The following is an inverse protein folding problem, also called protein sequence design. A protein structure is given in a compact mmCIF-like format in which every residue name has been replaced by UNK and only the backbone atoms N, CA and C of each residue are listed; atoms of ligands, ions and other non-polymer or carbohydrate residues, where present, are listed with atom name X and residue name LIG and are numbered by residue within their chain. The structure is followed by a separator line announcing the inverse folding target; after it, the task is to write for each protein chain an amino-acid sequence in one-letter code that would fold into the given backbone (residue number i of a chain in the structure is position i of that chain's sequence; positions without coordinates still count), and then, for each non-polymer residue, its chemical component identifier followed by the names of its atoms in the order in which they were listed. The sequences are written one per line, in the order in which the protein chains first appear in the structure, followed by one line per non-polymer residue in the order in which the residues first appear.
data_IF_335974140522
#
_entry.id   IF_335974140522
#
_cell.length_a   1.000
_cell.length_b   1.000
_cell.length_c   1.000
_cell.angle_alpha   90.00
_cell.angle_beta   90.00
_cell.angle_gamma   90.00
#
_symmetry.space_group_name_H-M   'P 1'
#
loop_
_entity.id
_entity.type
_entity.pdbx_description
1 polymer ?
#
# COMPACT_ATOMS: atom_id res chain seq x y z
N UNK A 1 10.53 26.75 17.47
CA UNK A 1 9.51 27.65 17.55
C UNK A 1 8.23 26.93 17.56
N UNK A 2 7.34 26.68 18.58
CA UNK A 2 5.92 25.91 18.13
C UNK A 2 5.11 26.56 17.52
N UNK A 3 4.71 26.25 16.54
CA UNK A 3 3.59 26.66 15.33
C UNK A 3 2.48 26.79 16.44
N UNK A 4 1.69 27.93 16.60
CA UNK A 4 0.87 28.11 17.03
C UNK A 4 -0.58 27.48 16.17
N UNK A 5 -1.54 27.16 16.51
CA UNK A 5 -2.89 26.81 15.47
C UNK A 5 -3.10 27.41 14.65
N UNK A 6 -2.91 28.93 15.19
CA UNK A 6 -3.39 30.14 14.26
C UNK A 6 -2.01 30.23 12.96
N UNK A 7 -0.82 29.95 13.61
CA UNK A 7 0.02 30.01 12.41
C UNK A 7 -0.21 29.11 11.44
N UNK A 8 -0.63 27.92 11.52
CA UNK A 8 -0.75 26.86 10.86
C UNK A 8 -1.89 26.78 10.11
N UNK A 9 -3.13 27.34 10.51
CA UNK A 9 -4.37 27.96 9.46
C UNK A 9 -4.20 28.82 8.69
N UNK A 10 -3.32 29.98 9.25
CA UNK A 10 -3.15 31.26 7.67
C UNK A 10 -1.95 30.76 6.99
N UNK A 11 -0.80 29.59 7.30
CA UNK A 11 -0.11 28.93 6.21
C UNK A 11 -1.13 28.13 5.07
N UNK A 12 -1.56 27.55 5.67
CA UNK A 12 -2.89 26.41 5.16
C UNK A 12 -3.56 27.47 4.07
N UNK A 13 -4.21 28.54 4.54
CA UNK A 13 -5.15 29.54 3.48
C UNK A 13 -4.34 29.90 2.75
N UNK A 14 -2.92 30.31 2.93
CA UNK A 14 -2.16 31.05 2.39
C UNK A 14 -2.10 29.70 0.45
N UNK A 15 -1.54 28.88 1.05
CA UNK A 15 -1.13 27.39 0.28
C UNK A 15 -2.10 27.17 -0.76
N UNK A 16 -3.99 27.23 -0.31
CA UNK A 16 -4.91 27.22 -0.82
C UNK A 16 -4.61 27.87 -2.30
N UNK A 17 -4.74 29.26 -1.78
CA UNK A 17 -4.87 30.38 -3.01
C UNK A 17 -3.45 30.20 -3.64
N UNK A 18 -2.56 30.07 -3.11
CA UNK A 18 -1.12 30.30 -3.93
C UNK A 18 -0.66 28.95 -4.89
N UNK A 19 -0.95 27.48 -4.60
CA UNK A 19 -0.59 26.48 -5.20
C UNK A 19 -1.51 25.62 -4.63
N UNK A 20 -2.52 25.44 -5.10
CA UNK A 20 -3.98 24.71 -4.73
C UNK A 20 -3.69 23.57 -4.83
N UNK A 21 -2.67 22.88 -5.28
CA UNK A 21 -2.37 21.34 -6.28
C UNK A 21 -0.72 20.97 -5.55
N UNK A 22 -0.45 21.40 -4.39
CA UNK A 22 0.43 21.06 -3.62
C UNK A 22 -0.23 20.24 -2.81
N UNK A 23 -0.45 19.00 -2.81
CA UNK A 23 -1.37 17.89 -2.00
C UNK A 23 -0.71 17.53 -0.76
N UNK A 24 0.99 17.36 -0.74
CA UNK A 24 1.58 17.21 0.11
C UNK A 24 1.75 18.33 1.45
N UNK A 25 2.25 19.25 0.82
CA UNK A 25 2.24 20.25 1.77
C UNK A 25 0.74 20.19 2.45
N UNK A 26 -0.20 20.65 1.72
CA UNK A 26 -1.63 20.64 2.26
C UNK A 26 -2.22 19.61 3.18
N UNK A 27 -1.98 18.12 2.95
CA UNK A 27 -1.66 17.20 3.84
C UNK A 27 -1.25 17.30 5.16
N UNK A 28 -0.01 17.60 4.68
CA UNK A 28 1.04 17.96 6.29
C UNK A 28 0.86 19.08 7.44
N UNK A 29 0.17 20.23 6.75
CA UNK A 29 -0.82 21.21 7.26
C UNK A 29 -1.49 20.68 8.34
N UNK A 30 -2.54 20.40 7.42
CA UNK A 30 -3.92 19.12 7.47
C UNK A 30 -3.70 18.55 8.76
N UNK A 31 -2.45 17.74 8.58
CA UNK A 31 -2.23 16.60 9.87
C UNK A 31 -1.90 17.27 10.50
N UNK A 32 -0.92 18.36 11.20
CA UNK A 32 -0.64 18.72 11.94
C UNK A 32 -1.70 19.73 12.95
N UNK A 33 -2.66 20.40 12.27
CA UNK A 33 -3.84 21.14 12.66
C UNK A 33 -4.49 19.76 13.43
N UNK A 34 -4.87 18.72 13.19
CA UNK A 34 -5.75 17.35 13.25
C UNK A 34 -5.03 16.78 14.43
N UNK A 35 -3.29 17.43 14.76
CA UNK A 35 -2.84 16.73 15.81
C UNK A 35 -2.82 17.37 17.38
N UNK A 36 -3.35 19.14 16.83
CA UNK A 36 -3.78 19.93 17.90
C UNK A 36 -5.14 20.16 18.10
N UNK A 37 -5.94 19.62 17.51
CA UNK A 37 -7.50 19.05 18.22
C UNK A 37 -7.07 17.97 19.25
N UNK A 38 -7.31 18.65 20.63
CA UNK A 38 -7.63 17.96 21.83
C UNK A 38 -9.38 17.63 22.12
N UNK A 39 -10.22 18.31 21.30
CA UNK A 39 -11.30 17.48 21.48
C UNK A 39 -11.87 16.59 20.67
N UNK A 40 -11.63 16.48 19.80
CA UNK A 40 -11.59 15.01 19.14
C UNK A 40 -10.20 13.93 19.25
N UNK A 41 -10.56 13.05 19.67
CA UNK A 41 -9.84 11.56 19.60
C UNK A 41 -9.86 11.19 18.29
N UNK A 42 -8.66 10.76 17.58
CA UNK A 42 -8.57 10.41 16.35
C UNK A 42 -7.45 8.94 16.43
N UNK A 43 -8.00 8.24 15.12
CA UNK A 43 -7.10 6.87 15.42
C UNK A 43 -5.65 7.69 14.13
N UNK A 44 -4.62 7.76 14.62
CA UNK A 44 -3.54 7.72 14.01
C UNK A 44 -2.82 6.37 13.62
N UNK A 45 -2.13 6.17 12.36
CA UNK A 45 -1.41 5.02 11.66
C UNK A 45 -0.10 5.85 11.34
N UNK A 46 0.94 5.39 12.96
CA UNK A 46 2.10 5.75 12.41
C UNK A 46 3.01 4.99 11.47
N UNK A 47 3.80 5.43 10.29
CA UNK A 47 4.17 4.61 9.37
C UNK A 47 5.34 2.94 9.77
N UNK A 48 5.42 2.93 11.02
CA UNK A 48 6.01 1.79 11.60
C UNK A 48 5.32 0.84 11.74
N UNK A 49 3.77 0.76 11.22
CA UNK A 49 2.78 -0.32 11.43
C UNK A 49 2.88 -0.98 10.00
N UNK A 50 4.08 -0.46 8.78
CA UNK A 50 3.97 -0.75 7.95
C UNK A 50 4.97 -1.93 7.92
N UNK A 51 5.91 -1.66 8.40
CA UNK A 51 6.95 -2.21 8.79
C UNK A 51 6.69 -3.62 9.79
N UNK A 52 5.97 -3.26 11.07
CA UNK A 52 5.31 -4.32 11.82
C UNK A 52 4.39 -5.63 11.17
N UNK A 53 3.46 -5.16 10.00
CA UNK A 53 2.74 -5.44 9.05
C UNK A 53 3.30 -6.77 8.45
N UNK A 54 4.24 -5.87 7.80
CA UNK A 54 5.62 -7.10 7.03
C UNK A 54 6.14 -8.13 7.75
N UNK A 55 6.46 -7.70 8.65
CA UNK A 55 7.44 -8.68 9.87
C UNK A 55 6.31 -9.49 10.42
N UNK A 56 5.92 -9.32 10.59
CA UNK A 56 4.59 -9.85 11.68
C UNK A 56 4.17 -10.45 11.04
N UNK A 57 3.38 -10.70 9.70
CA UNK A 57 2.36 -11.26 8.68
C UNK A 57 3.33 -12.20 7.56
N UNK A 58 3.99 -11.74 7.02
CA UNK A 58 5.32 -12.27 6.37
C UNK A 58 6.43 -13.20 6.96
N UNK A 59 6.27 -13.14 7.94
CA UNK A 59 7.58 -13.89 8.91
C UNK A 59 8.17 -14.65 8.51
N UNK A 60 8.21 -14.93 6.95
CA UNK A 60 8.77 -16.29 6.41
C UNK A 60 9.07 -15.77 5.06
N UNK A 61 10.56 -15.88 4.38
CA UNK A 61 10.46 -15.74 3.01
C UNK A 61 9.46 -16.42 2.13
N UNK A 62 9.42 -17.92 2.10
CA UNK A 62 8.39 -18.92 1.75
C UNK A 62 7.00 -18.35 1.24
N UNK A 63 6.39 -17.41 2.77
CA UNK A 63 5.64 -16.56 2.51
C UNK A 63 5.23 -15.56 1.82
N UNK A 64 6.02 -14.86 1.88
CA UNK A 64 6.38 -13.80 1.08
C UNK A 64 6.13 -14.15 -0.61
N UNK A 65 7.09 -14.99 -0.89
CA UNK A 65 7.11 -15.43 -2.61
C UNK A 65 5.57 -16.20 -2.67
N UNK A 66 5.16 -16.95 -1.97
CA UNK A 66 4.11 -17.74 -1.95
C UNK A 66 2.63 -16.28 -2.06
N UNK A 67 2.26 -14.81 -1.37
CA UNK A 67 1.41 -13.84 -1.72
C UNK A 67 2.08 -13.58 -2.94
N UNK A 68 2.93 -13.36 -3.86
CA UNK A 68 3.42 -12.52 -4.91
C UNK A 68 3.14 -14.05 -5.75
N UNK A 69 3.36 -15.03 -5.79
CA UNK A 69 2.30 -16.09 -6.93
C UNK A 69 1.03 -15.84 -6.85
N UNK A 70 0.56 -16.02 -5.35
CA UNK A 70 -1.23 -15.78 -5.38
C UNK A 70 -1.53 -14.24 -6.36
N UNK A 71 -0.56 -13.18 -5.93
CA UNK A 71 -0.96 -12.03 -7.02
C UNK A 71 -1.00 -12.55 -8.31
N UNK A 72 -0.10 -13.08 -8.87
CA UNK A 72 0.03 -13.08 -10.18
C UNK A 72 -1.09 -14.17 -10.49
N UNK A 73 -1.29 -14.60 -9.41
CA UNK A 73 -2.95 -15.82 -10.23
C UNK A 73 -4.27 -14.83 -9.84
N UNK A 74 -4.14 -14.21 -8.74
CA UNK A 74 -5.07 -13.31 -9.17
C UNK A 74 -4.96 -12.46 -10.30
N UNK A 75 -4.17 -12.08 -10.67
CA UNK A 75 -4.21 -11.44 -11.90
C UNK A 75 -4.40 -12.18 -13.23
N UNK A 76 -4.65 -13.72 -13.56
CA UNK A 76 -5.03 -14.32 -14.28
C UNK A 76 -3.91 -15.32 -15.09
N UNK A 77 -2.45 -14.62 -14.37
CA UNK A 77 -1.42 -14.92 -15.03
C UNK A 77 -1.58 -16.85 -15.21
N UNK A 78 -0.96 -17.07 -16.52
CA UNK A 78 -0.74 -18.45 -16.82
C UNK A 78 0.40 -19.61 -16.49
N UNK A 79 1.22 -18.31 -16.02
CA UNK A 79 2.20 -19.06 -15.73
C UNK A 79 3.08 -18.14 -14.86
N UNK A 80 3.98 -18.58 -13.43
CA UNK A 80 5.02 -17.87 -12.73
C UNK A 80 6.27 -18.30 -12.69
N UNK A 81 7.22 -17.70 -13.44
CA UNK A 81 8.45 -17.75 -13.53
C UNK A 81 9.39 -17.29 -12.16
N UNK A 82 10.00 -17.95 -11.84
CA UNK A 82 11.35 -17.84 -10.11
C UNK A 82 12.08 -17.89 -10.83
N UNK A 83 13.31 -16.63 -10.61
CA UNK A 83 14.85 -17.04 -11.05
C UNK A 83 15.38 -16.28 -9.98
N UNK A 84 16.40 -17.19 -9.28
CA UNK A 84 17.18 -17.03 -8.30
C UNK A 84 18.49 -16.41 -8.75
N UNK A 85 18.54 -15.74 -8.36
CA UNK A 85 20.59 -15.31 -9.13
C UNK A 85 21.38 -15.10 -7.49
N UNK A 86 22.17 -15.93 -7.43
CA UNK A 86 23.44 -15.91 -6.39
C UNK A 86 22.35 -16.20 -5.07
N UNK A 87 21.91 -17.12 -4.91
CA UNK A 87 20.77 -17.56 -3.57
C UNK A 87 21.70 -17.97 -2.93
N UNK A 88 22.66 -18.26 -2.84
CA UNK A 88 23.61 -19.10 -1.47
C UNK A 88 24.37 -17.98 -0.63
N UNK A 89 24.78 -16.89 -1.08
CA UNK A 89 25.00 -15.64 -0.87
C UNK A 89 24.33 -14.58 -0.36
N UNK A 90 24.77 -13.92 1.01
CA UNK A 90 24.12 -12.47 1.40
C UNK A 90 24.41 -11.70 -0.17
N UNK A 91 22.94 -10.54 -0.59
CA UNK A 91 22.60 -10.01 -1.77
C UNK A 91 22.23 -10.97 -2.87
N UNK A 92 21.52 -12.20 -2.77
CA UNK A 92 20.79 -12.36 -3.70
C UNK A 92 19.95 -12.01 -3.57
N UNK A 93 19.65 -12.40 -5.49
CA UNK A 93 18.19 -11.62 -6.11
C UNK A 93 17.21 -12.89 -6.47
N UNK A 94 15.90 -12.11 -6.23
CA UNK A 94 14.71 -12.90 -6.62
C UNK A 94 14.05 -12.14 -7.51
N UNK A 95 14.45 -13.35 -8.98
CA UNK A 95 13.20 -12.30 -9.87
C UNK A 95 12.12 -13.35 -9.92
N UNK A 96 10.93 -12.55 -10.44
CA UNK A 96 9.42 -12.90 -10.12
C UNK A 96 8.85 -12.60 -11.42
N UNK A 97 8.36 -12.93 -12.29
CA UNK A 97 7.96 -12.83 -13.70
C UNK A 97 6.29 -13.19 -13.92
N UNK A 98 5.38 -12.57 -14.39
CA UNK A 98 4.23 -13.18 -14.56
C UNK A 98 3.43 -12.78 -15.79
N UNK A 99 2.50 -13.53 -16.76
CA UNK A 99 1.75 -12.96 -17.58
C UNK A 99 0.44 -12.47 -17.24
N UNK A 100 0.10 -12.22 -16.19
CA UNK A 100 -1.13 -11.57 -15.60
C UNK A 100 -1.34 -10.44 -16.31
N UNK A 101 -2.61 -9.90 -16.25
CA UNK A 101 -2.91 -8.70 -16.58
C UNK A 101 -2.51 -7.87 -15.94
N UNK A 102 -1.64 -7.45 -14.97
CA UNK A 102 -1.38 -6.12 -14.07
C UNK A 102 -2.30 -5.73 -13.57
N UNK A 103 -2.04 -4.13 -13.28
CA UNK A 103 -3.35 -3.18 -12.89
C UNK A 103 -3.10 -2.15 -13.83
N UNK A 104 -4.32 -1.32 -13.42
CA UNK A 104 -4.39 -0.34 -14.13
C UNK A 104 -4.00 1.07 -12.61
N UNK A 105 -3.97 2.36 -13.41
CA UNK A 105 -3.98 3.35 -12.57
C UNK A 105 -4.86 3.39 -11.07
N UNK A 106 -5.56 3.25 -11.31
CA UNK A 106 -7.26 3.07 -10.05
C UNK A 106 -7.13 1.90 -9.47
N UNK A 107 -7.17 0.94 -10.25
CA UNK A 107 -6.56 -0.06 -9.16
C UNK A 107 -5.52 -0.66 -8.65
N UNK A 108 -4.16 0.03 -8.88
CA UNK A 108 -3.19 0.32 -8.47
C UNK A 108 -3.54 1.31 -7.20
N UNK A 109 -4.07 2.78 -7.50
CA UNK A 109 -4.14 3.65 -6.21
C UNK A 109 -5.43 2.99 -5.07
N UNK A 110 -6.21 2.47 -5.60
CA UNK A 110 -7.63 2.14 -5.12
C UNK A 110 -7.44 0.90 -4.15
N UNK A 111 -7.03 0.02 -4.59
CA UNK A 111 -6.77 -1.66 -4.37
C UNK A 111 -5.52 -1.56 -3.79
N UNK A 112 -4.36 -1.64 -4.87
CA UNK A 112 -2.79 -2.09 -3.79
C UNK A 112 -2.40 -0.93 -3.43
N UNK A 113 -2.33 0.31 -3.59
CA UNK A 113 -2.20 1.39 -2.04
C UNK A 113 -2.41 1.37 -1.18
N UNK A 114 -3.75 1.02 -1.82
CA UNK A 114 -4.85 1.24 -0.12
C UNK A 114 -4.91 -0.08 0.82
N UNK A 115 -4.51 0.72 1.98
CA UNK A 115 -4.28 -1.09 2.90
C UNK A 115 -5.84 -0.80 3.49
N UNK A 116 -5.91 -2.83 3.50
CA UNK A 116 -7.01 -3.19 4.13
C UNK A 116 -7.92 -2.87 2.86
N UNK A 117 -7.52 -2.74 1.69
CA UNK A 117 -8.84 -2.52 0.80
C UNK A 117 -9.87 -4.23 0.44
N UNK A 118 -11.39 -3.58 0.50
CA UNK A 118 -12.45 -4.62 0.26
C UNK A 118 -12.68 -4.78 -0.91
N UNK A 119 -11.59 -4.28 -2.00
CA UNK A 119 -12.23 -5.15 -3.25
C UNK A 119 -11.99 -7.02 -3.72
N UNK A 120 -11.20 -7.28 -3.24
CA UNK A 120 -11.15 -8.85 -3.15
C UNK A 120 -12.57 -8.87 -2.38
N UNK A 121 -13.07 -8.35 -1.49
CA UNK A 121 -14.00 -9.30 -1.00
C UNK A 121 -15.50 -9.03 -1.66
N UNK A 122 -15.48 -7.30 -2.89
CA UNK A 122 -16.31 -7.13 -3.40
C UNK A 122 -16.32 -8.14 -4.71
N UNK A 123 -14.91 -8.54 -5.49
CA UNK A 123 -14.60 -9.00 -6.07
C UNK A 123 -14.01 -10.28 -6.43
N UNK A 124 -14.68 -10.96 -5.93
CA UNK A 124 -13.89 -12.03 -5.30
C UNK A 124 -13.35 -13.43 -6.47
N UNK A 125 -13.91 -12.94 -8.00
CA UNK A 125 -13.68 -13.91 -9.39
C UNK A 125 -12.99 -12.77 -9.65
N UNK A 126 -11.76 -13.42 -10.48
CA UNK A 126 -10.97 -12.74 -11.70
C UNK A 126 -11.40 -12.92 -13.05
N UNK A 127 -11.20 -11.83 -13.97
CA UNK A 127 -12.10 -11.65 -14.87
C UNK A 127 -11.64 -12.08 -16.27
N UNK A 128 -10.40 -12.63 -16.53
CA UNK A 128 -10.63 -13.55 -17.82
C UNK A 128 -10.93 -14.84 -17.41
N UNK A 129 -10.26 -15.53 -16.26
CA UNK A 129 -10.75 -17.04 -16.29
C UNK A 129 -11.64 -17.59 -15.08
N UNK A 130 -12.09 -16.19 -14.59
CA UNK A 130 -13.04 -17.08 -13.64
C UNK A 130 -12.67 -17.61 -12.44
N UNK A 131 -11.62 -17.10 -12.21
CA UNK A 131 -11.13 -18.25 -10.76
C UNK A 131 -11.80 -17.24 -9.88
N UNK A 132 -11.31 -18.32 -8.61
CA UNK A 132 -11.64 -17.23 -7.02
C UNK A 132 -10.45 -17.01 -6.39
N UNK A 133 -10.28 -15.58 -6.65
CA UNK A 133 -9.24 -15.12 -5.57
C UNK A 133 -8.69 -15.91 -5.04
N UNK A 134 -7.60 -16.26 -4.82
CA UNK A 134 -6.37 -16.71 -3.77
C UNK A 134 -6.14 -15.32 -2.42
N UNK A 135 -5.57 -14.51 -3.07
CA UNK A 135 -5.29 -13.37 -1.67
C UNK A 135 -6.45 -12.98 -0.82
N UNK A 136 -6.57 -12.79 0.45
CA UNK A 136 -7.69 -12.54 1.38
C UNK A 136 -7.42 -11.59 2.20
N UNK A 137 -6.42 -11.09 2.30
CA UNK A 137 -6.00 -9.94 3.97
C UNK A 137 -5.42 -8.82 2.56
N UNK A 138 -5.27 -8.60 1.68
CA UNK A 138 -4.88 -7.48 1.06
C UNK A 138 -3.55 -6.92 1.45
N UNK A 139 -2.82 -7.68 2.34
CA UNK A 139 -1.63 -7.20 2.84
C UNK A 139 -0.19 -8.15 2.56
N UNK A 140 -0.18 -8.78 1.45
CA UNK A 140 0.94 -9.62 0.69
C UNK A 140 1.41 -8.83 0.30
N UNK A 141 1.03 -7.40 -0.19
CA UNK A 141 2.17 -6.35 -0.66
C UNK A 141 3.27 -6.10 0.11
N UNK A 142 3.08 -6.40 1.17
CA UNK A 142 4.15 -6.37 2.41
C UNK A 142 5.32 -7.01 2.54
N UNK A 143 4.84 -8.44 1.65
CA UNK A 143 6.13 -9.06 1.75
C UNK A 143 7.50 -9.02 0.94
#
# INVERSE_FOLDING_TARGET
MEHTEQYIKSQLFELLQSDSDNYSQILTLSNELAQMDKKNIRFSVDAGIITRLGKELVGKGETAISELIKNAYDADATYVNLVFKNAFRPGGTLIIEDDGCGMNFDELVNGFMRISSSDKIHNPITTIFKRKKAGKKGIGRFA
#
